data_IF_914533798476
#
_entry.id   IF_914533798476
#
_cell.length_a   1.000
_cell.length_b   1.000
_cell.length_c   1.000
_cell.angle_alpha   90.00
_cell.angle_beta   90.00
_cell.angle_gamma   90.00
#
_symmetry.space_group_name_H-M   'P 1'
#
loop_
_entity.id
_entity.type
_entity.pdbx_description
1 polymer ?
#
# COMPACT_ATOMS: atom_id res chain seq x y z
N UNK A 1 3.81 7.94 -14.90
CA UNK A 1 4.98 6.76 -14.70
C UNK A 1 4.68 5.65 -15.62
N UNK A 2 5.32 4.98 -16.24
CA UNK A 2 5.58 3.94 -17.07
C UNK A 2 4.46 3.08 -16.46
N UNK A 3 3.69 2.23 -17.05
CA UNK A 3 3.34 1.14 -16.62
C UNK A 3 3.76 -0.23 -16.49
N UNK A 4 4.23 -0.69 -15.45
CA UNK A 4 5.45 -2.19 -14.97
C UNK A 4 4.32 -3.23 -15.38
N UNK A 5 5.16 -4.24 -15.84
CA UNK A 5 4.66 -5.56 -16.04
C UNK A 5 4.08 -6.12 -14.99
N UNK A 6 2.75 -7.04 -15.97
CA UNK A 6 1.62 -7.15 -14.71
C UNK A 6 2.07 -7.83 -13.48
N UNK A 7 3.18 -8.67 -13.28
CA UNK A 7 3.84 -9.27 -12.34
C UNK A 7 4.16 -8.60 -11.11
N UNK A 8 5.30 -7.41 -11.96
CA UNK A 8 5.22 -6.71 -10.91
C UNK A 8 4.47 -5.83 -10.76
N UNK A 9 3.62 -4.89 -11.06
CA UNK A 9 2.56 -4.17 -10.76
C UNK A 9 1.55 -5.21 -9.29
N UNK A 10 1.37 -6.40 -9.23
CA UNK A 10 1.11 -7.50 -8.20
C UNK A 10 1.76 -7.40 -7.30
N UNK A 11 3.55 -7.53 -7.56
CA UNK A 11 4.56 -7.73 -6.16
C UNK A 11 4.40 -5.35 -5.55
N UNK A 12 4.28 -4.60 -6.80
CA UNK A 12 4.70 -3.38 -6.28
C UNK A 12 2.98 -3.13 -5.10
N UNK A 13 1.72 -3.65 -5.41
CA UNK A 13 0.40 -3.11 -4.78
C UNK A 13 0.46 -3.87 -3.52
N UNK A 14 1.23 -4.99 -3.64
CA UNK A 14 1.44 -6.22 -2.23
C UNK A 14 2.35 -5.22 -0.99
N UNK A 15 3.84 -4.63 -1.92
CA UNK A 15 4.28 -4.09 -0.82
C UNK A 15 3.45 -2.87 -0.51
N UNK A 16 3.01 -1.63 -1.59
CA UNK A 16 2.26 -0.66 -0.66
C UNK A 16 0.77 -1.28 0.35
N UNK A 17 0.61 -2.47 0.74
CA UNK A 17 -0.78 -2.69 0.97
C UNK A 17 0.03 -3.27 2.35
N UNK A 18 1.34 -3.40 2.44
CA UNK A 18 1.78 -4.02 3.58
C UNK A 18 2.97 -3.33 3.72
N UNK A 19 3.87 -2.97 3.72
CA UNK A 19 5.20 -2.25 4.02
C UNK A 19 4.65 -1.10 5.04
N UNK A 20 4.25 -0.10 4.04
CA UNK A 20 3.95 1.21 4.92
C UNK A 20 3.08 1.07 5.84
N UNK A 21 1.61 0.01 5.87
CA UNK A 21 0.91 0.23 7.03
C UNK A 21 1.87 -0.81 8.45
N UNK A 22 2.37 -1.48 8.11
CA UNK A 22 2.92 -2.53 9.04
C UNK A 22 4.34 -1.45 9.80
N UNK A 23 5.19 -1.01 8.75
CA UNK A 23 5.94 -0.15 9.38
C UNK A 23 5.36 0.84 10.03
N UNK A 24 4.70 1.99 9.84
CA UNK A 24 3.80 2.77 10.88
C UNK A 24 3.17 2.07 11.75
N UNK A 25 2.67 1.10 11.78
CA UNK A 25 2.22 0.34 13.20
C UNK A 25 3.56 -0.09 14.10
N UNK A 26 4.37 -0.53 13.50
CA UNK A 26 5.58 -0.57 14.37
C UNK A 26 6.04 0.44 15.07
N UNK A 27 6.62 1.93 14.18
CA UNK A 27 6.87 3.12 14.13
C UNK A 27 6.54 3.35 14.91
N UNK A 28 4.71 4.02 14.98
CA UNK A 28 3.92 3.79 16.34
C UNK A 28 4.14 3.79 17.44
N UNK A 29 4.31 2.45 17.72
CA UNK A 29 4.59 1.43 18.90
C UNK A 29 6.17 1.62 19.34
N UNK A 30 6.86 1.64 18.91
CA UNK A 30 8.17 2.08 19.17
C UNK A 30 7.98 3.34 19.65
N UNK A 31 8.00 4.44 19.20
CA UNK A 31 7.98 5.67 19.72
C UNK A 31 7.13 6.06 20.55
N UNK A 32 6.29 5.57 20.69
CA UNK A 32 4.78 6.24 21.58
C UNK A 32 4.75 5.02 22.10
N UNK A 33 2.97 4.44 22.40
CA UNK A 33 2.96 2.84 22.60
C UNK A 33 1.71 2.52 21.83
N UNK A 34 1.21 1.36 22.42
CA UNK A 34 0.68 0.20 21.42
C UNK A 34 -0.44 0.82 20.22
N UNK A 35 -1.39 1.74 21.14
CA UNK A 35 -2.60 2.76 21.09
C UNK A 35 -2.02 3.40 19.94
N UNK A 36 -1.33 4.07 20.11
CA UNK A 36 -1.07 4.87 19.09
C UNK A 36 -0.35 4.22 17.83
N UNK A 37 0.49 3.20 18.28
CA UNK A 37 1.08 2.58 16.96
C UNK A 37 -0.19 1.72 16.14
N UNK A 38 -1.45 1.39 16.51
CA UNK A 38 -2.54 1.13 15.85
C UNK A 38 -3.26 2.41 15.08
N UNK A 39 -3.58 3.32 15.58
CA UNK A 39 -3.95 4.32 14.79
C UNK A 39 -3.00 5.36 13.99
N UNK A 40 -1.73 4.73 13.89
CA UNK A 40 -0.91 5.48 12.83
C UNK A 40 -1.04 4.26 11.63
N UNK A 41 -0.80 2.87 11.68
CA UNK A 41 -1.03 1.87 11.35
C UNK A 41 -2.56 2.05 10.56
N UNK A 42 -3.87 2.21 10.87
CA UNK A 42 -4.98 2.70 10.59
C UNK A 42 -4.91 3.98 9.65
N UNK A 43 -4.13 4.77 9.82
CA UNK A 43 -4.28 5.98 9.01
C UNK A 43 -3.44 5.83 7.20
N UNK A 44 -2.45 5.22 7.76
CA UNK A 44 -1.42 4.59 6.79
C UNK A 44 -1.99 3.50 5.46
N UNK A 45 -2.62 2.97 6.62
CA UNK A 45 -3.39 1.52 6.00
C UNK A 45 -4.52 2.31 5.32
N UNK A 46 -5.59 3.36 5.62
CA UNK A 46 -6.69 3.82 4.92
C UNK A 46 -5.73 4.55 3.32
N UNK A 47 -4.84 5.04 3.83
CA UNK A 47 -3.41 5.80 2.47
C UNK A 47 -3.58 5.00 1.25
N UNK A 48 -2.47 3.88 1.89
CA UNK A 48 -2.11 2.82 1.00
C UNK A 48 -3.10 2.31 0.21
N UNK A 49 -4.34 1.81 0.72
CA UNK A 49 -5.72 1.21 0.16
C UNK A 49 -6.27 2.38 -0.89
N UNK A 50 -6.05 3.79 -0.78
CA UNK A 50 -6.55 4.84 -1.83
C UNK A 50 -5.77 4.71 -2.97
N UNK A 51 -4.55 4.67 -2.34
CA UNK A 51 -3.28 4.71 -3.48
C UNK A 51 -3.43 3.39 -4.39
N UNK A 52 -3.66 2.03 -3.32
CA UNK A 52 -3.55 1.16 -4.48
C UNK A 52 -4.82 1.07 -5.16
N UNK A 53 -5.95 1.18 -5.12
CA UNK A 53 -6.94 1.62 -5.70
C UNK A 53 -7.25 2.62 -6.88
N UNK A 54 -6.42 3.85 -6.55
CA UNK A 54 -6.45 4.62 -7.93
C UNK A 54 -5.40 3.51 -8.65
N UNK A 55 -4.11 3.26 -8.35
CA UNK A 55 -3.46 2.29 -9.25
C UNK A 55 -4.20 1.38 -10.24
N UNK A 56 -4.97 0.53 -9.31
CA UNK A 56 -6.19 -0.50 -10.34
C UNK A 56 -6.81 0.10 -11.13
N UNK A 57 -7.44 1.03 -10.39
CA UNK A 57 -8.53 1.79 -11.36
C UNK A 57 -8.23 3.42 -12.48
N UNK A 58 -7.67 3.68 -12.18
CA UNK A 58 -7.44 5.20 -12.62
C UNK A 58 -6.16 5.17 -13.45
N UNK A 59 -5.15 4.15 -13.13
CA UNK A 59 -3.69 3.70 -14.33
C UNK A 59 -4.07 2.76 -14.69
N UNK A 60 -4.85 1.42 -14.76
CA UNK A 60 -5.66 0.20 -15.37
C UNK A 60 -4.14 -0.30 -15.08
N UNK A 61 -4.00 -0.49 -13.44
CA UNK A 61 -2.76 -1.75 -13.04
C UNK A 61 -4.01 -3.15 -13.06
N UNK A 62 -4.97 -2.81 -12.83
CA UNK A 62 -5.75 -4.39 -12.41
C UNK A 62 -5.53 -5.22 -13.52
N UNK A 63 -5.32 -5.10 -15.06
CA UNK A 63 -5.77 -5.36 -15.51
C UNK A 63 -4.29 -5.93 -16.64
N UNK A 64 -4.31 -7.49 -17.01
CA UNK A 64 -3.65 -7.93 -17.76
C UNK A 64 -3.07 -7.60 -18.88
N UNK A 65 -1.72 -7.18 -19.25
CA UNK A 65 -1.03 -6.58 -20.21
C UNK A 65 -1.71 -7.36 -21.31
N UNK A 66 -2.68 -7.63 -22.57
CA UNK A 66 -2.67 -8.16 -23.57
C UNK A 66 -1.63 -8.70 -24.42
N UNK A 67 -1.20 -9.41 -24.63
CA UNK A 67 -0.38 -10.16 -25.59
C UNK A 67 0.09 -9.48 -26.88
#
# INVERSE_FOLDING_TARGET
MKKPPYPYRIAILMLILTVPPIGATQLGWYLYDQQTGFDFGMIVGVSSVIYAAWLMYEKGWREEDED
#
